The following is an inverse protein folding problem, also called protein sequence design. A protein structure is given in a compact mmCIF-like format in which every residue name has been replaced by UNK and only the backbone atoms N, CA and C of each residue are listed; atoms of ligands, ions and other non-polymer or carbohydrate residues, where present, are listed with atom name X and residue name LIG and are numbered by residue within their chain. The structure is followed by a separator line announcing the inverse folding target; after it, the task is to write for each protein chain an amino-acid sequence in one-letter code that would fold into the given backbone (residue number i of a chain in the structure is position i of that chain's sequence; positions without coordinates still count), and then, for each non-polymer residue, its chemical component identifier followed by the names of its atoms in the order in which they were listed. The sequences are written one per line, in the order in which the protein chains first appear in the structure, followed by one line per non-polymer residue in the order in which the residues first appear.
data_IF_864590663651
#
_entry.id   IF_864590663651
#
_cell.length_a   1.000
_cell.length_b   1.000
_cell.length_c   1.000
_cell.angle_alpha   90.00
_cell.angle_beta   90.00
_cell.angle_gamma   90.00
#
_symmetry.space_group_name_H-M   'P 1'
#
loop_
_entity.id
_entity.type
_entity.pdbx_description
1 polymer ?
#
# COMPACT_ATOMS: atom_id res chain seq x y z
N UNK A 1 -37.84 -24.76 -42.47
CA UNK A 1 -37.01 -25.59 -41.27
C UNK A 1 -35.55 -25.04 -40.78
N UNK A 2 -35.09 -24.65 -42.36
CA UNK A 2 -33.75 -24.69 -42.77
C UNK A 2 -32.98 -22.96 -41.91
N UNK A 3 -33.78 -21.64 -42.36
CA UNK A 3 -33.02 -20.76 -41.41
C UNK A 3 -32.86 -20.68 -40.17
N UNK A 4 -33.57 -21.26 -39.42
CA UNK A 4 -33.13 -20.91 -37.61
C UNK A 4 -32.38 -22.06 -37.01
N UNK A 5 -31.82 -23.03 -37.86
CA UNK A 5 -30.44 -23.67 -37.70
C UNK A 5 -29.26 -22.55 -38.63
N UNK A 6 -29.43 -21.95 -38.95
CA UNK A 6 -28.23 -21.09 -39.66
C UNK A 6 -28.13 -19.78 -38.54
N UNK A 7 -29.14 -19.70 -38.01
CA UNK A 7 -29.10 -18.46 -37.01
C UNK A 7 -28.22 -18.94 -35.51
N UNK A 8 -28.32 -19.89 -35.19
CA UNK A 8 -28.12 -20.45 -34.43
C UNK A 8 -26.74 -21.12 -34.59
N UNK A 9 -26.52 -21.72 -35.36
CA UNK A 9 -24.95 -21.81 -36.34
C UNK A 9 -23.93 -20.28 -35.82
N UNK A 10 -24.55 -19.51 -36.72
CA UNK A 10 -24.00 -17.78 -36.67
C UNK A 10 -23.95 -17.22 -35.09
N UNK A 11 -24.76 -17.85 -34.62
CA UNK A 11 -24.76 -17.01 -32.88
C UNK A 11 -23.53 -18.04 -31.81
N UNK A 12 -23.43 -19.59 -32.48
CA UNK A 12 -22.15 -20.34 -31.91
C UNK A 12 -21.18 -19.46 -32.32
N UNK A 13 -20.61 -19.66 -33.59
CA UNK A 13 -19.62 -18.89 -34.50
C UNK A 13 -19.17 -17.02 -34.07
N UNK A 14 -20.18 -16.78 -33.21
CA UNK A 14 -20.04 -15.31 -33.08
C UNK A 14 -19.41 -15.35 -31.13
N UNK A 15 -20.18 -16.41 -30.69
CA UNK A 15 -19.65 -16.39 -29.45
C UNK A 15 -18.02 -17.15 -29.24
N UNK A 16 -17.90 -18.16 -30.33
CA UNK A 16 -16.71 -18.85 -30.35
C UNK A 16 -15.37 -17.86 -30.56
N UNK A 17 -15.91 -16.66 -31.71
CA UNK A 17 -14.74 -15.55 -31.63
C UNK A 17 -14.58 -14.53 -30.43
N UNK A 18 -15.90 -14.16 -29.65
CA UNK A 18 -15.79 -13.46 -28.74
C UNK A 18 -14.66 -13.97 -27.77
N UNK A 19 -14.73 -15.73 -27.51
CA UNK A 19 -14.13 -16.20 -26.65
C UNK A 19 -12.59 -16.07 -27.00
N UNK A 20 -11.94 -16.72 -27.95
CA UNK A 20 -10.49 -15.92 -28.69
C UNK A 20 -10.08 -14.83 -28.55
N UNK A 21 -11.17 -13.98 -28.39
CA UNK A 21 -10.60 -12.51 -28.13
C UNK A 21 -10.31 -12.17 -26.73
N UNK A 22 -11.46 -12.49 -26.36
CA UNK A 22 -11.22 -12.45 -24.93
C UNK A 22 -9.72 -13.17 -24.14
N UNK A 23 -9.38 -14.69 -24.51
CA UNK A 23 -8.59 -14.92 -24.21
C UNK A 23 -6.90 -14.59 -24.44
N UNK A 24 -6.79 -14.15 -25.83
CA UNK A 24 -5.94 -13.39 -26.19
C UNK A 24 -5.87 -12.28 -25.50
N UNK A 25 -6.37 -11.32 -25.06
CA UNK A 25 -6.55 -10.09 -25.07
C UNK A 25 -6.38 -10.55 -23.36
N UNK A 26 -6.68 -11.72 -22.80
CA UNK A 26 -6.19 -12.29 -21.59
C UNK A 26 -3.85 -12.44 -21.35
N UNK A 27 -4.24 -13.28 -22.40
CA UNK A 27 -2.93 -13.64 -22.65
C UNK A 27 -1.87 -12.47 -22.86
N UNK A 28 -2.32 -11.53 -23.52
CA UNK A 28 -1.40 -9.93 -24.06
C UNK A 28 -1.25 -9.46 -22.49
N UNK A 29 -2.35 -9.12 -21.35
CA UNK A 29 -1.97 -8.72 -20.73
C UNK A 29 -1.25 -9.45 -19.83
N UNK A 30 -1.53 -10.46 -19.39
CA UNK A 30 -0.75 -11.37 -18.17
C UNK A 30 0.37 -11.06 -18.69
N UNK A 31 0.86 -11.10 -20.32
CA UNK A 31 2.52 -10.48 -20.91
C UNK A 31 2.75 -9.34 -20.49
N UNK A 32 2.36 -8.55 -20.55
CA UNK A 32 2.28 -7.25 -20.32
C UNK A 32 2.49 -6.83 -18.76
N UNK A 33 1.69 -7.81 -17.88
CA UNK A 33 2.28 -7.98 -16.55
C UNK A 33 3.39 -8.62 -16.16
N UNK A 34 3.64 -9.54 -16.69
CA UNK A 34 5.08 -10.20 -16.54
C UNK A 34 6.17 -9.18 -16.99
N UNK A 35 6.07 -8.57 -17.96
CA UNK A 35 7.09 -7.61 -18.56
C UNK A 35 7.31 -6.35 -17.92
N UNK A 36 6.00 -5.49 -17.31
CA UNK A 36 6.12 -4.90 -16.21
C UNK A 36 6.92 -5.39 -14.61
N UNK A 37 6.38 -6.73 -14.70
CA UNK A 37 7.50 -6.88 -13.53
C UNK A 37 8.81 -7.00 -13.50
N UNK A 38 9.28 -7.75 -14.92
CA UNK A 38 10.55 -7.68 -14.91
C UNK A 38 11.12 -6.81 -15.19
N UNK A 39 10.86 -5.46 -15.73
CA UNK A 39 11.58 -4.18 -15.83
C UNK A 39 11.80 -3.66 -14.40
N UNK A 40 10.45 -3.80 -13.59
CA UNK A 40 11.08 -3.26 -11.65
C UNK A 40 12.03 -4.29 -11.36
N UNK A 41 12.28 -5.39 -11.93
CA UNK A 41 13.71 -6.69 -11.59
C UNK A 41 14.93 -5.81 -11.83
N UNK A 42 14.49 -5.26 -13.13
CA UNK A 42 15.76 -4.82 -13.69
C UNK A 42 16.43 -3.53 -13.35
N UNK A 43 16.27 -3.49 -12.03
CA UNK A 43 17.91 -2.79 -11.32
C UNK A 43 18.94 -2.62 -11.76
N UNK A 44 19.85 -1.85 -12.53
CA UNK A 44 20.91 -2.40 -12.47
C UNK A 44 21.87 -2.45 -10.78
N UNK A 45 22.73 -3.27 -11.09
CA UNK A 45 23.02 -4.05 -10.52
C UNK A 45 24.21 -3.75 -10.53
N UNK A 46 24.55 -2.86 -10.00
CA UNK A 46 25.97 -1.39 -10.30
C UNK A 46 25.68 -0.54 -9.04
N UNK A 47 25.07 -0.94 -7.89
CA UNK A 47 25.57 0.08 -6.61
C UNK A 47 25.91 -1.01 -5.79
N UNK A 48 27.35 -0.40 -4.99
CA UNK A 48 28.03 -1.40 -4.29
C UNK A 48 26.79 -2.29 -3.21
N UNK A 49 27.37 -3.19 -2.65
CA UNK A 49 26.45 -3.88 -1.56
C UNK A 49 26.10 -3.01 -0.16
N UNK A 50 25.08 -1.66 -0.66
CA UNK A 50 24.67 -1.15 0.26
C UNK A 50 23.84 -1.59 1.09
N UNK A 51 24.24 -2.31 2.48
CA UNK A 51 22.90 -2.75 3.11
C UNK A 51 21.70 -1.72 3.20
N UNK A 52 20.69 -3.00 2.96
CA UNK A 52 19.10 -2.02 2.95
C UNK A 52 18.73 -1.49 4.00
N UNK A 53 18.72 -0.06 3.93
CA UNK A 53 17.65 0.80 5.29
C UNK A 53 16.79 0.20 5.55
N UNK A 54 17.04 -0.19 7.16
CA UNK A 54 15.89 -0.59 7.32
C UNK A 54 14.88 0.33 8.54
N UNK A 55 15.17 0.92 9.32
CA UNK A 55 14.54 2.04 10.04
C UNK A 55 14.09 3.29 9.38
N UNK A 56 12.40 2.36 9.29
CA UNK A 56 12.09 3.82 8.65
C UNK A 56 10.71 4.25 10.19
N UNK A 57 10.03 5.77 10.29
CA UNK A 57 9.33 6.10 10.50
C UNK A 57 8.32 6.92 9.70
N UNK A 58 7.77 6.25 8.79
CA UNK A 58 6.79 6.55 8.15
C UNK A 58 5.05 7.79 8.85
N UNK A 59 5.40 8.90 8.63
CA UNK A 59 4.14 9.86 8.96
C UNK A 59 3.07 9.62 8.52
N UNK A 60 2.22 8.53 8.57
CA UNK A 60 0.86 8.62 7.42
C UNK A 60 -0.23 9.44 7.81
N UNK A 61 -0.52 10.54 6.72
CA UNK A 61 -1.07 11.25 6.27
C UNK A 61 -2.47 10.98 5.98
N UNK A 62 -3.68 11.76 6.20
CA UNK A 62 -5.29 11.32 5.21
C UNK A 62 -4.89 11.70 4.10
N UNK A 63 -5.65 10.39 3.06
CA UNK A 63 -5.91 10.86 1.37
C UNK A 63 -4.63 10.96 1.04
N UNK A 64 -3.65 10.12 1.07
CA UNK A 64 -2.30 10.88 0.22
C UNK A 64 -1.55 9.69 -0.59
N UNK A 65 -2.41 8.70 -0.59
CA UNK A 65 -2.23 7.43 -1.32
C UNK A 65 -1.27 6.62 -0.06
N UNK A 66 -1.45 6.86 0.97
CA UNK A 66 -0.52 6.16 2.65
C UNK A 66 -0.73 4.75 3.20
N UNK A 67 -1.97 4.75 2.22
CA UNK A 67 -2.38 3.41 2.67
C UNK A 67 -1.45 2.73 2.17
N UNK A 68 -1.57 2.42 0.96
CA UNK A 68 -0.52 1.83 -0.15
C UNK A 68 0.70 1.75 0.06
N UNK A 69 1.72 2.90 0.55
CA UNK A 69 2.57 3.04 1.24
C UNK A 69 3.01 1.62 2.73
N UNK A 70 1.96 2.19 3.20
CA UNK A 70 1.67 1.27 4.56
C UNK A 70 1.91 0.06 4.31
N UNK A 71 1.09 -0.37 3.46
CA UNK A 71 1.20 -1.95 3.30
C UNK A 71 2.15 -2.51 2.37
N UNK A 72 3.06 -1.69 1.52
CA UNK A 72 4.28 -1.76 0.81
C UNK A 72 5.50 -2.14 2.35
N UNK A 73 5.58 -1.38 3.31
CA UNK A 73 6.22 -1.30 4.36
C UNK A 73 6.20 -2.28 5.60
N UNK A 74 4.82 -2.58 5.75
CA UNK A 74 4.29 -3.99 6.52
C UNK A 74 5.05 -5.05 5.69
N UNK A 75 4.73 -5.75 4.51
CA UNK A 75 5.08 -6.86 3.45
C UNK A 75 6.71 -6.85 3.50
N UNK A 76 7.52 -5.48 3.27
CA UNK A 76 9.35 -4.85 3.67
C UNK A 76 9.37 -5.84 4.87
N UNK A 77 8.76 -5.28 6.10
CA UNK A 77 9.07 -5.25 7.55
C UNK A 77 8.74 -7.01 7.54
N UNK A 78 7.91 -8.02 7.26
CA UNK A 78 7.90 -9.25 7.26
C UNK A 78 8.73 -9.78 6.56
N UNK A 79 9.05 -9.50 5.35
CA UNK A 79 9.81 -10.09 4.36
C UNK A 79 11.49 -10.00 4.76
N UNK A 80 11.80 -9.17 5.70
CA UNK A 80 13.14 -9.08 6.28
C UNK A 80 13.04 -9.04 7.77
N UNK A 81 12.24 -9.61 8.38
CA UNK A 81 12.12 -10.24 9.47
C UNK A 81 12.21 -8.71 10.61
N UNK A 82 11.21 -8.19 10.31
CA UNK A 82 11.70 -6.71 11.00
C UNK A 82 10.17 -6.33 12.03
N UNK A 83 10.49 -5.56 12.98
CA UNK A 83 9.82 -5.47 14.33
C UNK A 83 8.86 -4.07 13.84
N UNK A 84 7.20 -3.72 13.61
CA UNK A 84 6.53 -2.62 13.00
C UNK A 84 6.33 -2.25 14.69
N UNK A 85 6.34 -1.17 14.97
CA UNK A 85 5.80 -0.35 15.81
C UNK A 85 3.85 -0.51 15.85
N UNK A 86 3.43 -0.95 17.11
CA UNK A 86 1.75 -1.27 16.60
C UNK A 86 1.57 -0.04 18.00
N UNK A 87 0.33 0.18 17.76
CA UNK A 87 -0.83 1.22 18.79
C UNK A 87 -1.38 0.05 19.79
N UNK A 88 -0.97 0.03 20.70
CA UNK A 88 -2.02 -0.63 22.10
C UNK A 88 -3.50 -0.43 21.70
N UNK A 89 -4.11 -1.60 22.05
CA UNK A 89 -5.41 -2.03 21.45
C UNK A 89 -6.12 -0.97 22.23
N UNK A 90 -6.43 0.00 23.22
CA UNK A 90 -7.40 0.92 23.33
C UNK A 90 -6.80 2.28 22.59
N UNK A 91 -6.02 2.12 21.86
CA UNK A 91 -5.29 3.63 20.97
C UNK A 91 -5.46 2.60 19.66
N UNK A 92 -5.73 1.81 19.15
CA UNK A 92 -5.37 1.08 17.79
C UNK A 92 -6.52 1.84 17.21
N UNK A 93 -6.39 1.87 15.31
CA UNK A 93 -5.33 1.43 15.13
C UNK A 93 -4.38 3.01 14.83
N UNK A 94 -4.79 4.12 15.61
CA UNK A 94 -4.13 5.28 15.11
C UNK A 94 -3.21 5.90 16.02
N UNK A 95 -2.62 4.88 16.97
CA UNK A 95 -1.96 5.78 18.43
C UNK A 95 -2.21 7.06 19.17
N UNK A 96 -3.60 6.51 19.53
CA UNK A 96 -4.84 7.44 20.55
C UNK A 96 -4.75 8.69 19.21
N UNK A 97 -4.44 8.98 17.76
CA UNK A 97 -5.12 10.37 17.72
C UNK A 97 -6.19 10.64 17.35
N UNK A 98 -6.56 11.91 18.09
CA UNK A 98 -5.41 13.00 17.86
C UNK A 98 -4.83 13.37 18.63
N UNK A 99 -3.92 12.98 19.65
CA UNK A 99 -3.35 13.33 20.74
C UNK A 99 -1.69 13.31 20.17
N UNK A 100 -1.08 14.24 20.90
CA UNK A 100 0.45 13.90 20.42
C UNK A 100 1.07 12.46 20.63
N UNK A 101 1.67 12.72 19.85
CA UNK A 101 2.45 11.11 19.54
C UNK A 101 3.43 10.69 20.97
N UNK A 102 3.04 9.46 21.86
CA UNK A 102 3.95 9.21 22.81
C UNK A 102 4.42 7.61 22.72
N UNK A 103 5.50 7.72 22.86
CA UNK A 103 5.57 6.18 23.16
C UNK A 103 5.01 4.97 23.82
N UNK A 104 4.09 5.47 25.17
CA UNK A 104 3.31 5.02 25.88
C UNK A 104 2.29 4.20 24.77
N UNK A 105 2.07 5.11 23.77
CA UNK A 105 0.64 4.20 22.83
C UNK A 105 1.66 3.20 21.83
N UNK A 106 2.51 3.14 21.69
CA UNK A 106 3.15 2.05 20.81
C UNK A 106 2.76 0.40 22.08
N UNK A 107 2.53 -0.48 21.32
CA UNK A 107 2.31 -1.82 22.08
C UNK A 107 3.63 -2.48 22.94
N UNK A 108 3.88 -3.00 24.36
CA UNK A 108 4.93 -3.23 25.13
C UNK A 108 5.27 -4.05 23.67
N UNK A 109 5.54 -5.35 23.52
CA UNK A 109 6.23 -6.29 22.62
C UNK A 109 6.34 -5.98 21.33
N UNK A 110 5.99 -4.36 20.43
CA UNK A 110 6.89 -3.89 19.46
C UNK A 110 7.54 -2.46 20.10
N UNK A 111 8.03 -2.12 21.21
CA UNK A 111 8.69 -1.47 21.84
C UNK A 111 10.15 -0.99 20.79
N UNK A 112 10.92 -2.50 20.70
CA UNK A 112 11.99 -2.29 19.74
C UNK A 112 11.72 -2.34 18.60
N UNK A 113 11.15 -1.15 17.71
CA UNK A 113 10.64 -1.63 16.38
C UNK A 113 12.01 -1.01 15.27
N UNK A 114 11.84 -1.29 14.36
CA UNK A 114 12.70 -0.82 12.85
C UNK A 114 11.28 0.44 12.46
N UNK A 115 10.45 -0.35 12.21
CA UNK A 115 9.63 0.57 11.53
C UNK A 115 8.30 0.95 12.04
N UNK A 116 7.42 2.06 11.85
CA UNK A 116 6.35 2.61 12.68
C UNK A 116 5.75 3.37 11.60
N UNK A 117 4.38 2.88 11.01
CA UNK A 117 3.59 3.27 10.12
C UNK A 117 2.23 3.46 10.34
N UNK A 118 1.90 4.63 10.98
CA UNK A 118 0.04 4.89 11.31
C UNK A 118 -0.09 6.33 11.22
N UNK A 119 -1.31 6.84 10.87
CA UNK A 119 -1.82 7.89 11.75
C UNK A 119 -1.44 8.18 12.85
N UNK A 120 -0.51 9.33 13.33
CA UNK A 120 -0.17 10.00 14.35
C UNK A 120 0.41 11.49 14.48
N UNK A 121 -0.02 12.66 15.89
CA UNK A 121 0.58 13.44 15.39
C UNK A 121 2.40 13.46 16.11
N UNK A 122 2.93 13.85 14.81
CA UNK A 122 4.22 14.08 15.04
C UNK A 122 4.82 14.53 16.18
N UNK A 123 5.62 13.58 17.23
CA UNK A 123 6.73 14.29 18.44
C UNK A 123 7.37 13.95 17.65
N UNK A 124 9.02 14.39 17.36
CA UNK A 124 10.29 13.92 17.16
C UNK A 124 11.03 13.52 18.53
N UNK A 125 10.71 14.35 19.77
CA UNK A 125 11.51 13.45 20.90
C UNK A 125 11.02 12.10 21.06
N UNK A 126 9.85 12.08 21.24
CA UNK A 126 8.97 10.87 21.13
C UNK A 126 9.86 9.65 20.23
N UNK A 127 9.47 10.09 18.85
CA UNK A 127 9.60 8.84 17.55
C UNK A 127 11.89 8.37 17.94
N UNK A 128 12.16 9.45 18.58
CA UNK A 128 13.71 9.52 18.59
C UNK A 128 13.96 8.36 19.93
N UNK A 129 13.17 8.37 20.66
CA UNK A 129 13.28 6.89 21.99
C UNK A 129 12.87 6.35 21.36
N UNK A 130 11.77 6.50 20.46
CA UNK A 130 11.01 4.60 20.56
C UNK A 130 12.21 4.00 19.23
N UNK A 131 12.42 5.06 18.39
CA UNK A 131 13.28 4.20 17.12
C UNK A 131 15.03 4.82 16.92
N UNK A 132 15.31 3.44 16.23
CA UNK A 132 17.05 3.58 15.97
C UNK A 132 17.47 4.89 15.89
N UNK A 133 18.74 5.43 16.15
CA UNK A 133 19.21 6.39 15.59
C UNK A 133 19.26 6.99 14.05
N UNK A 134 19.64 5.56 13.05
CA UNK A 134 19.63 6.13 11.88
C UNK A 134 18.49 6.24 10.82
N UNK A 135 16.93 6.18 11.75
CA UNK A 135 16.00 6.17 11.60
C UNK A 135 15.64 7.48 9.98
N UNK A 136 15.22 7.05 8.98
CA UNK A 136 14.48 8.12 8.17
C UNK A 136 13.55 8.49 8.29
N UNK A 137 13.00 9.64 8.36
CA UNK A 137 11.71 9.98 8.64
C UNK A 137 11.33 10.69 7.24
N UNK A 138 9.89 9.99 6.77
CA UNK A 138 9.27 9.58 5.90
C UNK A 138 7.86 10.10 5.59
N UNK A 139 7.20 11.06 5.30
CA UNK A 139 5.49 11.13 4.45
C UNK A 139 5.30 11.41 3.41
N UNK A 140 3.95 11.25 2.82
CA UNK A 140 3.74 11.92 1.85
C UNK A 140 2.68 13.24 1.96
N UNK A 141 2.95 14.16 0.82
CA UNK A 141 1.87 15.43 1.10
C UNK A 141 1.05 15.02 -0.62
N UNK A 142 -0.27 15.63 -0.58
CA UNK A 142 -1.03 15.77 -1.67
C UNK A 142 -1.36 17.29 -1.62
N UNK A 143 -2.04 17.65 -3.06
CA UNK A 143 -1.88 19.06 -3.01
C UNK A 143 -3.52 19.15 -2.29
N UNK A 144 -3.54 20.22 -1.49
CA UNK A 144 -4.81 20.58 -0.20
C UNK A 144 -6.33 20.26 -0.60
N UNK A 145 -6.41 20.77 -2.06
CA UNK A 145 -8.02 20.75 -2.65
C UNK A 145 -8.25 19.57 -2.97
N UNK A 146 -7.88 18.72 -3.42
CA UNK A 146 -7.68 17.71 -3.93
C UNK A 146 -7.67 16.46 -2.96
N UNK A 147 -6.85 16.71 -2.01
CA UNK A 147 -7.20 15.92 -0.88
C UNK A 147 -8.28 16.31 0.19
N UNK A 148 -8.74 17.41 0.48
CA UNK A 148 -9.99 18.07 1.18
C UNK A 148 -11.50 17.01 -0.16
N UNK A 149 -11.24 17.16 -1.28
CA UNK A 149 -12.52 16.10 -2.24
C UNK A 149 -12.25 15.06 -1.38
N UNK A 150 -11.45 14.26 -1.37
CA UNK A 150 -11.05 12.80 -1.25
C UNK A 150 -11.48 12.62 0.37
N UNK A 151 -11.32 13.75 0.66
CA UNK A 151 -11.80 13.04 2.18
C UNK A 151 -13.36 13.30 2.40
N UNK A 152 -13.67 14.77 2.11
CA UNK A 152 -15.15 14.52 2.18
C UNK A 152 -16.05 13.70 1.31
N UNK A 153 -15.62 13.02 0.51
CA UNK A 153 -16.26 12.04 -0.54
C UNK A 153 -16.08 10.78 0.10
N UNK A 154 -14.99 10.29 0.92
CA UNK A 154 -14.93 8.88 1.90
C UNK A 154 -16.04 9.42 3.16
N UNK A 155 -15.65 10.82 3.82
CA UNK A 155 -16.65 10.47 5.35
C UNK A 155 -18.05 10.74 5.04
N UNK A 156 -18.32 11.17 3.75
CA UNK A 156 -19.95 11.55 3.56
C UNK A 156 -20.43 9.90 3.18
N UNK A 157 -19.40 9.25 2.11
CA UNK A 157 -20.03 7.90 2.48
C UNK A 157 -20.40 6.99 3.31
N UNK A 158 -19.41 7.34 4.58
CA UNK A 158 -19.70 6.17 5.91
C UNK A 158 -20.00 6.77 7.08
N UNK A 159 -20.89 8.07 7.00
CA UNK A 159 -21.17 8.74 8.02
C UNK A 159 -22.99 8.58 8.11
N UNK A 160 -23.18 7.03 8.41
CA UNK A 160 -24.35 6.12 7.95
C UNK A 160 -24.37 6.31 9.71
#
# INVERSE_FOLDING_TARGET
MECLSSVKILQKKTFLVLLVICTASFLLHMNHINWTMEVFHRSPASHSLAHKHTNVAFLKTHKTASSTLQNILFRFAEHNNLTMALPRSNCAPLFCYPKVFSSHFVHPVTLRANMITSHMRFNKTALQRLMPYDTKYITILREPASMFESLFTYYSRHSG
#
